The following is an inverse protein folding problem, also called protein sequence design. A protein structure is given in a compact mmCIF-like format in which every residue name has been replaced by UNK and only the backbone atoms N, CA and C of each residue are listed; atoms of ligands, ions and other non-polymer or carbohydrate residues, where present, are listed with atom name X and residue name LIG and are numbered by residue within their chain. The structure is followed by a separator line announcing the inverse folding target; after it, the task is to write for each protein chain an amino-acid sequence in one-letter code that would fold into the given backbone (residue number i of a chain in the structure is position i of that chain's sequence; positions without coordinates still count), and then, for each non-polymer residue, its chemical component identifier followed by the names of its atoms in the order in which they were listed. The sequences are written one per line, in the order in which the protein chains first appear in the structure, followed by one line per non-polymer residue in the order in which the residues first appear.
data_IF_321185756129
#
_entry.id   IF_321185756129
#
_cell.length_a   1.000
_cell.length_b   1.000
_cell.length_c   1.000
_cell.angle_alpha   90.00
_cell.angle_beta   90.00
_cell.angle_gamma   90.00
#
_symmetry.space_group_name_H-M   'P 1'
#
loop_
_entity.id
_entity.type
_entity.pdbx_description
1 polymer ?
#
# COMPACT_ATOMS: atom_id res chain seq x y z
N UNK A 1 -8.18 -13.90 -2.06
CA UNK A 1 -7.74 -13.58 -1.30
C UNK A 1 -8.95 -12.42 -1.17
N UNK A 2 -9.47 -12.44 0.05
CA UNK A 2 -10.61 -11.32 0.49
C UNK A 2 -9.83 -9.99 1.62
N UNK A 3 -9.73 -8.98 0.38
CA UNK A 3 -9.02 -7.70 0.51
C UNK A 3 -10.28 -6.97 1.68
N UNK A 4 -11.00 -7.94 2.60
CA UNK A 4 -12.37 -7.00 3.03
C UNK A 4 -11.72 -5.88 3.83
N UNK A 5 -10.68 -5.50 4.46
CA UNK A 5 -10.14 -4.06 5.22
C UNK A 5 -9.92 -3.66 4.25
N UNK A 6 -9.26 -3.49 2.93
CA UNK A 6 -8.89 -2.69 2.25
C UNK A 6 -10.33 -2.24 1.11
N UNK A 7 -11.43 -3.40 1.22
CA UNK A 7 -12.73 -2.55 0.61
C UNK A 7 -12.87 -1.78 1.03
N UNK A 8 -13.21 -1.80 2.67
CA UNK A 8 -13.52 -1.09 3.89
C UNK A 8 -13.42 0.44 3.37
N UNK A 9 -11.49 0.38 3.83
CA UNK A 9 -11.41 1.88 3.58
C UNK A 9 -11.61 2.51 2.08
N UNK A 10 -11.74 2.09 1.32
CA UNK A 10 -11.86 2.48 0.04
C UNK A 10 -13.36 3.05 -0.06
N UNK A 11 -14.29 2.28 0.66
CA UNK A 11 -15.93 2.77 0.87
C UNK A 11 -16.04 3.68 1.76
N UNK A 12 -15.11 3.61 2.79
CA UNK A 12 -15.87 4.57 3.84
C UNK A 12 -14.69 5.23 4.23
N UNK A 13 -14.49 7.15 3.82
CA UNK A 13 -13.90 8.22 3.98
C UNK A 13 -13.28 8.26 5.30
N UNK A 14 -14.15 8.25 6.48
CA UNK A 14 -13.51 8.47 7.67
C UNK A 14 -12.96 7.04 8.31
N UNK A 15 -12.89 5.48 7.83
CA UNK A 15 -12.29 4.97 7.76
C UNK A 15 -10.40 4.81 7.18
N UNK A 16 -10.60 5.41 5.89
CA UNK A 16 -9.64 6.11 5.46
C UNK A 16 -8.88 7.01 6.10
N UNK A 17 -9.26 7.66 6.55
CA UNK A 17 -8.93 9.09 7.97
C UNK A 17 -8.42 8.27 8.81
N UNK A 18 -9.02 7.78 9.45
CA UNK A 18 -8.59 6.62 10.94
C UNK A 18 -7.03 6.09 10.17
N UNK A 19 -7.39 5.05 9.18
CA UNK A 19 -5.90 4.83 8.40
C UNK A 19 -4.86 5.73 8.31
N UNK A 20 -5.26 6.82 7.75
CA UNK A 20 -3.94 7.84 7.28
C UNK A 20 -3.48 8.21 8.40
N UNK A 21 -4.59 8.57 9.83
CA UNK A 21 -3.80 9.52 11.09
C UNK A 21 -4.85 8.78 11.94
N UNK A 22 -4.11 7.90 12.86
CA UNK A 22 -2.25 7.91 13.28
C UNK A 22 -1.57 7.21 12.71
N UNK A 23 -2.39 6.03 11.45
CA UNK A 23 -1.19 4.69 11.57
C UNK A 23 -0.63 5.20 10.10
N UNK A 24 -0.67 6.24 9.48
CA UNK A 24 0.42 6.34 8.12
C UNK A 24 0.37 5.69 7.10
N UNK A 25 -1.17 5.21 7.48
CA UNK A 25 -1.65 3.83 6.03
C UNK A 25 -2.81 5.34 4.97
N UNK A 26 -2.19 5.91 4.40
CA UNK A 26 -3.22 6.54 2.67
C UNK A 26 -3.43 6.00 1.85
N UNK A 27 -4.68 5.26 1.82
CA UNK A 27 -5.30 4.68 0.56
C UNK A 27 -5.20 5.60 -0.97
N UNK A 28 -5.23 6.93 -0.53
CA UNK A 28 -5.16 8.00 -1.81
C UNK A 28 -4.09 8.05 -2.32
N UNK A 29 -2.57 8.18 -1.35
CA UNK A 29 -1.68 7.92 -1.97
C UNK A 29 -1.01 6.95 -2.58
N UNK A 30 -1.90 5.20 -2.82
CA UNK A 30 -2.27 4.53 -3.68
C UNK A 30 -1.76 4.84 -5.39
N UNK A 31 -2.69 5.79 -5.62
CA UNK A 31 -2.90 6.60 -6.75
C UNK A 31 -1.85 7.24 -7.39
N UNK A 32 -0.30 7.60 -6.63
CA UNK A 32 0.39 8.50 -7.10
C UNK A 32 1.21 7.16 -7.88
N UNK A 33 1.49 6.28 -7.63
CA UNK A 33 2.01 5.14 -8.21
C UNK A 33 3.83 5.04 -7.79
N UNK A 34 4.18 4.53 -8.68
CA UNK A 34 6.16 4.45 -9.10
C UNK A 34 6.08 4.67 -10.82
N UNK A 35 6.96 5.49 -10.75
CA UNK A 35 7.80 5.77 -12.24
C UNK A 35 8.36 4.96 -13.25
N UNK A 36 8.53 3.81 -11.98
CA UNK A 36 8.98 2.41 -12.82
C UNK A 36 7.95 1.16 -11.97
N UNK A 37 7.94 0.10 -12.92
CA UNK A 37 7.10 -1.55 -12.43
C UNK A 37 8.23 -1.56 -10.80
N UNK A 38 7.65 -1.90 -9.89
CA UNK A 38 7.99 -2.38 -8.93
C UNK A 38 7.83 -3.81 -9.11
N UNK A 39 8.97 -4.88 -8.25
CA UNK A 39 8.59 -6.51 -8.45
C UNK A 39 9.06 -6.82 -7.09
N UNK A 40 9.06 -7.90 -6.76
CA UNK A 40 9.68 -8.76 -5.90
C UNK A 40 11.13 -9.34 -6.37
N UNK A 41 11.97 -9.41 -5.70
CA UNK A 41 13.20 -10.01 -5.95
C UNK A 41 13.14 -11.70 -7.04
N UNK A 42 12.11 -12.20 -6.48
CA UNK A 42 11.76 -13.23 -7.36
C UNK A 42 10.81 -13.40 -8.85
N UNK A 43 11.17 -11.77 -8.93
CA UNK A 43 9.86 -11.63 -10.12
C UNK A 43 8.51 -11.14 -9.99
N UNK A 44 7.77 -11.78 -8.72
CA UNK A 44 6.23 -11.66 -8.56
C UNK A 44 6.23 -10.29 -8.91
N UNK A 45 5.19 -10.14 -8.89
CA UNK A 45 3.84 -8.52 -9.25
C UNK A 45 3.98 -7.99 -7.52
N UNK A 46 3.98 -6.92 -7.35
CA UNK A 46 3.61 -6.10 -6.55
C UNK A 46 2.21 -4.96 -6.75
N UNK A 47 1.17 -4.95 -6.18
CA UNK A 47 0.07 -4.22 -6.27
C UNK A 47 0.26 -3.30 -4.95
N UNK A 48 0.27 -1.71 -5.52
CA UNK A 48 0.38 -0.42 -4.10
C UNK A 48 -1.18 -0.84 -3.50
N UNK A 49 -1.51 -0.53 -2.64
CA UNK A 49 -2.51 0.06 -1.66
C UNK A 49 -2.34 0.76 -0.29
N UNK A 50 -1.39 1.47 -0.21
CA UNK A 50 -1.55 2.82 0.24
C UNK A 50 0.27 3.11 0.29
N UNK A 51 0.60 4.80 1.02
CA UNK A 51 1.51 4.87 1.02
C UNK A 51 1.64 5.44 2.58
N UNK A 52 2.63 6.13 2.99
CA UNK A 52 2.79 6.74 4.26
C UNK A 52 3.47 8.11 3.97
N UNK A 53 3.50 9.13 5.10
CA UNK A 53 3.96 10.64 5.15
C UNK A 53 5.33 10.51 4.49
N UNK A 54 6.16 9.54 5.13
CA UNK A 54 7.60 9.32 4.94
C UNK A 54 7.81 9.15 3.60
N UNK A 55 7.09 8.56 2.42
CA UNK A 55 7.15 8.01 0.76
C UNK A 55 7.88 6.91 1.11
N UNK A 56 7.00 6.02 1.89
CA UNK A 56 7.33 5.00 2.09
C UNK A 56 5.64 4.13 1.02
N UNK A 57 5.56 2.88 0.79
CA UNK A 57 4.92 2.70 0.01
C UNK A 57 4.28 1.16 0.49
N UNK A 58 2.99 0.88 0.84
CA UNK A 58 2.43 -0.67 1.10
C UNK A 58 2.05 -1.32 -0.22
N UNK A 59 2.54 -2.49 -0.54
CA UNK A 59 2.01 -3.51 -1.10
C UNK A 59 1.19 -4.77 -1.33
N UNK A 60 0.70 -5.54 -1.50
CA UNK A 60 0.04 -6.97 -1.40
C UNK A 60 0.72 -7.57 -2.99
N UNK A 61 1.69 -8.54 -2.16
CA UNK A 61 1.99 -9.57 -2.87
C UNK A 61 0.85 -10.59 -3.50
N UNK A 62 1.04 -11.66 -4.42
CA UNK A 62 0.67 -12.59 -5.55
C UNK A 62 -0.24 -13.53 -4.05
N UNK A 63 0.94 -13.98 -3.08
CA UNK A 63 -0.12 -14.78 -2.17
C UNK A 63 -0.74 -13.79 -1.01
N UNK A 64 -1.33 -12.96 -0.71
CA UNK A 64 -1.89 -11.95 -0.06
C UNK A 64 -1.16 -11.66 0.81
N UNK A 65 0.07 -12.08 0.64
CA UNK A 65 0.98 -11.09 1.98
C UNK A 65 0.86 -9.74 1.93
N UNK A 66 1.38 -8.78 2.75
CA UNK A 66 1.87 -7.29 2.70
C UNK A 66 2.84 -7.24 3.01
N UNK A 67 3.86 -6.40 2.53
CA UNK A 67 4.82 -5.89 1.96
C UNK A 67 4.78 -4.58 2.34
N UNK A 68 5.78 -3.88 3.00
CA UNK A 68 5.58 -2.10 3.45
C UNK A 68 7.84 -2.08 2.64
N UNK A 69 7.59 -1.23 1.68
CA UNK A 69 8.85 -0.80 1.68
C UNK A 69 9.08 0.58 1.86
N UNK A 70 10.12 1.45 2.48
CA UNK A 70 11.13 2.58 2.44
C UNK A 70 10.90 3.39 0.80
N UNK A 71 11.22 5.11 1.55
CA UNK A 71 11.72 5.95 0.64
C UNK A 71 12.46 5.27 -0.15
N UNK A 72 13.90 4.85 -0.02
CA UNK A 72 14.77 4.01 -0.09
C UNK A 72 14.26 2.74 -0.98
N UNK A 73 13.56 2.17 -0.77
CA UNK A 73 13.20 0.84 -1.44
C UNK A 73 13.87 -0.37 -0.48
N UNK A 74 14.01 -0.30 0.82
CA UNK A 74 13.99 -1.31 1.97
C UNK A 74 13.13 -1.61 2.23
N UNK A 75 12.61 -3.61 2.71
CA UNK A 75 11.56 -3.44 2.63
C UNK A 75 12.14 -4.44 4.09
#
# INVERSE_FOLDING_TARGET
MNDHALRLLLQDPRLAELAAFPFDFDVERAGYGHVEPVRLASGGPLRIIAGDAGGGTYFVCEDGSVLYADSEGSA
#
